data_IF_831473051551
#
_entry.id   IF_831473051551
#
_cell.length_a   1.000
_cell.length_b   1.000
_cell.length_c   1.000
_cell.angle_alpha   90.00
_cell.angle_beta   90.00
_cell.angle_gamma   90.00
#
_symmetry.space_group_name_H-M   'P 1'
#
loop_
_entity.id
_entity.type
_entity.pdbx_description
1 polymer ?
#
# COMPACT_ATOMS: atom_id res chain seq x y z
N UNK A 1 10.87 -88.19 9.73
CA UNK A 1 10.73 -89.69 8.70
C UNK A 1 9.02 -89.11 8.35
N UNK A 2 9.27 -88.55 7.18
CA UNK A 2 8.15 -88.93 6.38
C UNK A 2 7.02 -87.85 6.02
N UNK A 3 6.46 -87.35 5.17
CA UNK A 3 7.12 -87.45 3.88
C UNK A 3 5.44 -86.39 2.49
N UNK A 4 6.58 -85.94 1.83
CA UNK A 4 5.62 -85.73 0.57
C UNK A 4 4.59 -84.69 0.32
N UNK A 5 5.29 -83.61 -0.65
CA UNK A 5 5.14 -83.37 -2.20
C UNK A 5 3.70 -83.25 -3.08
N UNK A 6 4.01 -81.80 -3.09
CA UNK A 6 2.54 -81.04 -4.07
C UNK A 6 3.76 -79.49 -5.00
N UNK A 7 4.15 -79.60 -5.69
CA UNK A 7 4.99 -78.89 -6.26
C UNK A 7 3.51 -78.52 -7.28
N UNK A 8 3.41 -77.44 -8.87
CA UNK A 8 3.24 -75.94 -8.52
C UNK A 8 2.27 -75.60 -9.87
N UNK A 9 1.87 -74.42 -9.63
CA UNK A 9 1.21 -73.86 -11.17
C UNK A 9 2.06 -72.50 -11.29
N UNK A 10 2.85 -72.37 -12.36
CA UNK A 10 3.66 -71.18 -12.92
C UNK A 10 2.50 -70.22 -13.50
N UNK A 11 2.03 -69.16 -13.67
CA UNK A 11 2.69 -68.32 -14.70
C UNK A 11 2.18 -66.79 -14.64
N UNK A 12 2.46 -65.62 -14.54
CA UNK A 12 3.35 -64.82 -15.65
C UNK A 12 4.06 -63.74 -15.53
N UNK A 13 5.40 -63.78 -15.77
CA UNK A 13 6.25 -62.65 -16.09
C UNK A 13 5.71 -61.54 -16.89
N UNK A 14 5.48 -60.63 -16.41
CA UNK A 14 6.64 -59.15 -16.84
C UNK A 14 7.19 -58.01 -16.29
N UNK A 15 8.43 -58.42 -16.21
CA UNK A 15 9.27 -58.00 -17.27
C UNK A 15 9.66 -56.30 -17.10
N UNK A 16 10.59 -56.04 -16.22
CA UNK A 16 11.67 -54.47 -16.59
C UNK A 16 11.57 -54.38 -18.29
N UNK A 17 12.01 -52.87 -18.75
CA UNK A 17 12.49 -52.11 -17.40
C UNK A 17 12.12 -50.71 -18.67
N UNK A 18 13.46 -49.78 -18.75
CA UNK A 18 12.77 -48.37 -18.82
C UNK A 18 13.35 -47.55 -19.69
N UNK A 19 13.59 -45.96 -19.90
CA UNK A 19 14.14 -45.03 -20.77
C UNK A 19 12.46 -44.34 -21.42
N UNK A 20 12.76 -42.80 -21.29
CA UNK A 20 13.65 -41.91 -21.00
C UNK A 20 13.24 -40.48 -21.49
N UNK A 21 13.75 -39.87 -20.58
CA UNK A 21 14.09 -38.48 -20.80
C UNK A 21 13.01 -37.59 -21.60
N UNK A 22 12.18 -36.68 -21.12
CA UNK A 22 11.48 -35.53 -21.93
C UNK A 22 11.63 -34.24 -20.70
N UNK A 23 13.07 -33.97 -20.64
CA UNK A 23 12.83 -32.66 -19.99
C UNK A 23 12.61 -31.43 -20.65
N UNK A 24 10.75 -30.56 -20.30
CA UNK A 24 10.46 -30.05 -21.57
C UNK A 24 9.63 -28.70 -20.62
N UNK A 25 10.19 -27.97 -20.09
CA UNK A 25 9.64 -26.44 -20.11
C UNK A 25 9.11 -26.16 -19.02
N UNK A 26 10.31 -25.88 -17.61
CA UNK A 26 9.64 -25.40 -16.79
C UNK A 26 9.64 -23.54 -17.24
N UNK A 27 8.45 -23.06 -18.07
CA UNK A 27 8.30 -21.95 -18.22
C UNK A 27 8.38 -21.08 -17.20
N UNK A 28 8.90 -19.56 -17.31
CA UNK A 28 8.74 -19.00 -16.00
C UNK A 28 8.43 -17.72 -16.12
N UNK A 29 6.80 -18.03 -16.43
CA UNK A 29 5.91 -16.77 -16.56
C UNK A 29 4.74 -16.98 -14.82
N UNK A 30 5.99 -16.59 -13.96
CA UNK A 30 5.46 -16.24 -12.50
C UNK A 30 4.86 -14.71 -12.82
N UNK A 31 3.47 -14.78 -13.51
CA UNK A 31 2.36 -13.92 -13.78
C UNK A 31 1.27 -14.14 -13.89
N UNK A 32 0.67 -15.56 -13.01
CA UNK A 32 -0.60 -15.82 -12.79
C UNK A 32 -0.99 -15.81 -11.65
N UNK A 33 -1.32 -14.33 -11.96
CA UNK A 33 -1.63 -13.45 -10.69
C UNK A 33 -2.97 -13.84 -10.35
N UNK A 34 -3.36 -14.96 -9.06
CA UNK A 34 -4.67 -15.27 -8.37
C UNK A 34 -5.79 -13.90 -8.67
N UNK A 35 -6.83 -14.11 -9.41
CA UNK A 35 -7.61 -12.96 -9.26
C UNK A 35 -8.43 -12.56 -8.12
N UNK A 36 -8.12 -13.38 -6.58
CA UNK A 36 -8.72 -13.12 -5.77
C UNK A 36 -7.21 -12.20 -4.84
N UNK A 37 -6.58 -12.17 -5.44
CA UNK A 37 -5.75 -11.24 -5.12
C UNK A 37 -5.43 -9.76 -5.60
N UNK A 38 -5.65 -9.06 -4.25
CA UNK A 38 -5.84 -7.70 -4.19
C UNK A 38 -4.91 -6.85 -5.01
N UNK A 39 -4.77 -5.84 -6.24
CA UNK A 39 -3.48 -5.22 -6.39
C UNK A 39 -3.77 -3.76 -5.83
N UNK A 40 -2.72 -3.60 -5.44
CA UNK A 40 -2.32 -2.12 -4.79
C UNK A 40 -2.13 -1.03 -6.35
N UNK A 41 -2.60 0.35 -6.08
CA UNK A 41 -2.41 0.95 -7.32
C UNK A 41 -1.02 1.34 -7.61
N UNK A 42 -0.24 1.43 -6.38
CA UNK A 42 1.31 1.90 -6.67
C UNK A 42 2.25 0.97 -6.14
N UNK A 43 3.14 0.80 -7.30
CA UNK A 43 3.82 -0.49 -7.87
C UNK A 43 5.46 -0.27 -7.26
N UNK A 44 5.49 0.64 -6.26
CA UNK A 44 6.63 0.82 -5.67
C UNK A 44 7.24 -0.50 -5.24
N UNK A 45 7.90 -1.31 -6.24
CA UNK A 45 8.62 -3.11 -6.18
C UNK A 45 9.80 -2.75 -6.05
N UNK A 46 10.19 -2.32 -4.66
CA UNK A 46 11.23 -2.40 -4.54
C UNK A 46 11.45 -3.72 -3.06
N UNK A 47 12.25 -4.66 -2.65
CA UNK A 47 12.21 -5.44 -2.08
C UNK A 47 12.37 -5.06 -0.38
N UNK A 48 12.62 -3.57 -0.28
CA UNK A 48 12.78 -2.92 0.68
C UNK A 48 11.44 -2.51 1.48
N UNK A 49 10.02 -3.11 0.79
CA UNK A 49 8.41 -2.10 0.79
C UNK A 49 7.93 -3.27 1.71
N UNK A 50 7.13 -2.58 2.57
CA UNK A 50 5.92 -3.50 3.32
C UNK A 50 4.54 -3.01 3.02
N UNK A 51 4.11 -4.05 2.23
CA UNK A 51 2.27 -3.12 2.19
C UNK A 51 1.40 -3.82 3.19
N UNK A 52 0.12 -3.09 3.40
CA UNK A 52 -0.89 -3.07 4.12
C UNK A 52 -2.13 -2.45 3.64
N UNK A 53 -3.02 -3.14 3.99
CA UNK A 53 -5.00 -3.29 3.27
C UNK A 53 -5.85 -3.21 4.09
N UNK A 54 -7.39 -2.67 3.71
CA UNK A 54 -8.40 -3.00 4.71
C UNK A 54 -9.08 -2.47 3.84
N UNK A 55 -10.13 -3.77 3.18
CA UNK A 55 -11.47 -3.43 2.49
C UNK A 55 -12.49 -3.43 3.28
N UNK A 56 -13.54 -2.50 2.52
CA UNK A 56 -14.55 -2.72 2.73
C UNK A 56 -14.89 -2.43 4.66
N UNK A 57 -13.72 -1.24 5.00
CA UNK A 57 -13.92 -1.00 6.14
C UNK A 57 -15.43 0.56 6.53
N UNK A 58 -15.89 0.15 7.78
CA UNK A 58 -16.78 0.75 8.17
C UNK A 58 -16.47 2.21 8.55
N UNK A 59 -15.53 2.83 7.92
CA UNK A 59 -15.67 4.43 7.96
C UNK A 59 -15.72 5.19 7.13
N UNK A 60 -15.65 6.83 7.96
CA UNK A 60 -16.37 7.56 6.89
C UNK A 60 -15.42 8.04 5.69
N UNK A 61 -15.50 7.41 4.45
CA UNK A 61 -14.24 7.76 3.46
C UNK A 61 -13.52 9.47 3.58
N UNK A 62 -14.43 10.96 3.36
CA UNK A 62 -13.89 11.38 4.25
C UNK A 62 -13.25 11.77 5.01
N UNK A 63 -12.92 11.36 6.25
CA UNK A 63 -12.46 11.73 7.57
C UNK A 63 -11.24 10.91 7.24
N UNK A 64 -11.36 9.61 6.46
CA UNK A 64 -10.27 8.69 6.64
C UNK A 64 -9.42 9.13 5.07
N UNK A 65 -9.50 9.95 4.11
CA UNK A 65 -8.72 10.62 3.40
C UNK A 65 -8.08 11.60 3.97
N UNK A 66 -8.42 12.36 5.04
CA UNK A 66 -7.54 13.45 5.34
C UNK A 66 -6.50 12.96 6.56
N UNK A 67 -7.10 12.15 7.28
CA UNK A 67 -6.21 11.45 8.06
C UNK A 67 -4.84 10.90 7.46
N UNK A 68 -5.36 9.87 6.53
CA UNK A 68 -4.27 9.34 5.73
C UNK A 68 -2.91 10.28 5.28
N UNK A 69 -3.83 11.40 4.70
CA UNK A 69 -2.73 12.58 4.14
C UNK A 69 -2.40 13.10 4.96
N UNK A 70 -2.62 13.03 5.96
CA UNK A 70 -2.05 13.67 7.27
C UNK A 70 -0.31 13.03 7.98
N UNK A 71 -0.56 11.31 7.49
CA UNK A 71 0.18 10.43 7.98
C UNK A 71 1.64 10.14 6.82
N UNK A 72 0.93 10.68 5.39
CA UNK A 72 2.06 10.32 4.85
C UNK A 72 3.09 11.12 4.59
N UNK A 73 4.08 11.04 4.23
CA UNK A 73 5.64 10.87 4.19
C UNK A 73 6.26 10.71 5.40
N UNK A 74 4.68 10.56 7.21
CA UNK A 74 6.03 10.54 8.16
C UNK A 74 6.94 9.00 8.21
N UNK A 75 7.54 8.85 9.45
CA UNK A 75 8.19 7.71 9.52
C UNK A 75 6.96 7.10 10.47
N UNK A 76 7.17 5.92 10.71
CA UNK A 76 6.01 5.00 11.52
C UNK A 76 5.78 5.19 12.61
N UNK A 77 7.28 5.50 13.49
CA UNK A 77 6.87 6.15 14.95
C UNK A 77 6.41 7.10 15.14
N UNK A 78 6.95 7.92 14.39
CA UNK A 78 6.00 9.41 14.62
C UNK A 78 4.28 9.24 13.88
N UNK A 79 4.42 8.72 12.97
CA UNK A 79 3.05 8.73 12.51
C UNK A 79 1.96 7.61 13.66
N UNK A 80 2.49 6.49 14.37
CA UNK A 80 2.08 5.88 15.58
C UNK A 80 1.77 7.25 16.28
N UNK A 81 2.91 8.13 16.99
CA UNK A 81 2.57 8.80 18.10
C UNK A 81 1.62 9.75 17.42
N UNK A 82 1.81 10.37 16.31
CA UNK A 82 0.92 11.05 16.19
C UNK A 82 -0.64 10.94 15.89
N UNK A 83 -1.12 9.91 15.24
CA UNK A 83 -2.52 9.34 15.20
C UNK A 83 -2.88 8.85 16.88
N UNK A 84 -2.11 8.64 17.89
CA UNK A 84 -2.72 8.72 19.12
C UNK A 84 -2.70 9.86 19.89
N UNK A 85 -1.80 10.80 19.73
CA UNK A 85 -2.23 12.47 19.70
C UNK A 85 -3.61 12.55 19.64
N UNK A 86 -3.90 12.65 17.95
CA UNK A 86 -5.49 12.53 17.99
C UNK A 86 -6.45 11.87 18.39
N UNK A 87 -6.30 10.66 18.71
CA UNK A 87 -7.14 9.79 19.32
C UNK A 87 -7.38 10.74 20.79
N UNK A 88 -6.48 11.00 21.47
CA UNK A 88 -6.22 12.51 22.86
C UNK A 88 -6.93 13.55 22.73
N UNK A 89 -7.51 14.00 21.34
CA UNK A 89 -7.82 15.21 21.40
C UNK A 89 -6.35 16.22 20.97
N UNK A 90 -5.21 16.01 21.22
CA UNK A 90 -4.20 16.62 21.75
C UNK A 90 -3.14 17.46 20.80
N UNK A 91 -3.35 16.85 19.29
CA UNK A 91 -3.47 17.49 17.71
C UNK A 91 -4.38 17.12 16.86
N UNK A 92 -4.87 17.93 16.09
CA UNK A 92 -5.77 18.00 15.60
C UNK A 92 -5.57 17.21 13.86
N UNK A 93 -6.15 16.57 13.22
CA UNK A 93 -6.26 15.99 11.55
C UNK A 93 -6.65 17.33 10.57
N UNK A 94 -5.78 18.23 9.55
CA UNK A 94 -5.59 18.88 8.95
C UNK A 94 -7.27 18.41 7.78
N UNK A 95 -8.60 19.10 7.71
CA UNK A 95 -8.84 19.11 6.32
C UNK A 95 -9.22 19.93 5.29
N UNK A 96 -8.29 19.49 4.38
CA UNK A 96 -7.83 20.32 3.07
C UNK A 96 -9.15 19.64 2.11
N UNK A 97 -9.29 19.05 1.34
CA UNK A 97 -10.00 18.62 0.44
C UNK A 97 -11.43 19.00 0.93
N UNK A 98 -11.94 17.76 1.97
CA UNK A 98 -13.02 17.93 2.50
C UNK A 98 -13.22 19.27 3.67
N UNK A 99 -13.33 20.39 3.39
CA UNK A 99 -13.16 20.97 4.18
C UNK A 99 -14.82 22.06 4.41
N UNK A 100 -15.64 21.57 3.96
CA UNK A 100 -17.27 22.24 3.98
C UNK A 100 -17.56 22.01 5.09
N UNK A 101 -18.04 23.15 6.01
CA UNK A 101 -18.87 23.32 7.46
C UNK A 101 -17.67 22.70 8.50
N UNK A 102 -16.30 22.96 7.94
CA UNK A 102 -15.46 22.15 9.42
C UNK A 102 -15.24 23.71 9.98
N UNK A 103 -15.34 23.04 11.09
CA UNK A 103 -14.93 24.65 12.12
C UNK A 103 -13.08 24.88 12.14
N UNK A 104 -12.88 25.92 12.52
CA UNK A 104 -11.61 26.35 12.91
C UNK A 104 -10.96 26.05 14.07
N UNK A 105 -9.45 25.51 14.34
CA UNK A 105 -9.02 24.94 15.57
C UNK A 105 -7.34 25.78 15.56
N UNK A 106 -6.74 25.80 16.71
CA UNK A 106 -6.04 26.63 16.84
C UNK A 106 -4.80 25.53 16.62
N UNK A 107 -4.82 24.17 16.88
CA UNK A 107 -4.19 22.98 16.31
C UNK A 107 -3.94 22.67 14.92
N UNK A 108 -4.63 23.24 14.34
CA UNK A 108 -4.50 23.24 12.34
C UNK A 108 -3.33 23.76 11.83
N UNK A 109 -3.05 25.32 12.75
CA UNK A 109 -1.81 25.94 12.46
C UNK A 109 -0.64 24.94 12.25
N UNK A 110 -0.05 23.90 13.14
CA UNK A 110 0.89 23.46 12.66
C UNK A 110 1.40 23.11 11.42
N UNK A 111 -0.12 22.67 10.43
CA UNK A 111 0.05 22.04 9.02
C UNK A 111 -0.19 23.58 8.54
N UNK A 112 -0.08 24.28 8.50
CA UNK A 112 -0.54 25.91 7.81
C UNK A 112 -1.73 25.83 7.75
N UNK A 113 -2.81 24.83 8.16
CA UNK A 113 -4.08 24.94 7.77
C UNK A 113 -4.97 25.48 8.87
N UNK A 114 -6.05 26.12 8.67
CA UNK A 114 -7.35 26.70 9.72
C UNK A 114 -7.82 26.11 10.22
N UNK A 115 -8.77 25.25 9.33
CA UNK A 115 -9.70 23.48 9.84
C UNK A 115 -9.07 22.69 10.33
N UNK A 116 -9.49 22.20 10.71
CA UNK A 116 -9.08 20.53 11.73
C UNK A 116 -10.31 20.04 12.14
N UNK A 117 -9.93 18.69 12.46
CA UNK A 117 -10.93 18.12 13.71
C UNK A 117 -10.51 16.99 13.69
N UNK A 118 -10.89 16.03 15.15
CA UNK A 118 -10.07 14.76 15.33
C UNK A 118 -11.40 13.39 15.30
N UNK A 119 -10.84 12.78 14.02
CA UNK A 119 -11.31 11.82 13.32
C UNK A 119 -11.02 10.50 14.49
N UNK A 120 -11.69 10.50 15.23
CA UNK A 120 -11.21 9.04 16.03
C UNK A 120 -11.47 7.50 15.69
N UNK A 121 -12.56 7.41 14.82
CA UNK A 121 -12.71 6.32 14.05
C UNK A 121 -11.40 6.26 13.24
N UNK A 122 -11.37 7.14 12.41
CA UNK A 122 -10.66 6.86 11.50
C UNK A 122 -9.06 6.51 11.32
N UNK A 123 -8.34 7.18 13.35
CA UNK A 123 -7.24 7.49 13.42
C UNK A 123 -7.25 5.91 13.72
N UNK A 124 -8.28 5.17 14.54
CA UNK A 124 -7.95 3.88 15.01
C UNK A 124 -7.82 2.86 13.39
N UNK A 125 -9.08 3.18 13.05
CA UNK A 125 -8.30 2.00 11.42
C UNK A 125 -7.70 2.28 11.08
N UNK A 126 -6.30 3.22 10.77
CA UNK A 126 -5.43 3.56 10.54
C UNK A 126 -4.14 3.30 11.42
N UNK A 127 -3.98 3.51 12.48
CA UNK A 127 -3.17 2.67 13.57
C UNK A 127 -3.15 1.38 13.48
N UNK A 128 -4.62 0.94 13.15
CA UNK A 128 -4.12 -0.64 13.30
C UNK A 128 -3.81 -1.20 11.80
N UNK A 129 -3.68 -0.31 11.01
CA UNK A 129 -3.24 -0.98 9.46
C UNK A 129 -1.79 -0.55 9.57
N UNK A 130 -0.99 0.66 10.56
CA UNK A 130 -0.07 0.59 10.83
C UNK A 130 0.96 -0.48 11.15
N UNK A 131 0.08 -0.98 12.61
CA UNK A 131 0.78 -2.13 13.58
C UNK A 131 0.91 -3.28 12.81
N UNK A 132 -0.14 -3.38 11.95
CA UNK A 132 -0.33 -4.57 10.83
C UNK A 132 1.07 -4.48 10.21
N UNK A 133 1.41 -2.92 9.23
CA UNK A 133 2.54 -2.85 8.74
C UNK A 133 3.68 -3.15 9.26
N UNK A 134 3.87 -2.71 10.54
CA UNK A 134 4.96 -3.16 11.64
C UNK A 134 5.45 -4.29 11.62
N UNK A 135 4.42 -5.49 11.89
CA UNK A 135 4.63 -6.99 11.85
C UNK A 135 4.75 -7.42 10.55
N UNK A 136 4.21 -6.99 9.78
CA UNK A 136 4.88 -7.43 8.23
C UNK A 136 6.45 -6.85 8.01
N UNK A 137 6.57 -5.83 8.56
CA UNK A 137 7.66 -5.32 8.59
C UNK A 137 9.31 -6.44 9.14
N UNK A 138 8.94 -6.75 10.80
CA UNK A 138 9.62 -7.60 11.15
C UNK A 138 9.27 -8.79 10.37
N UNK A 139 8.68 -9.32 9.68
CA UNK A 139 8.88 -10.47 9.39
C UNK A 139 9.86 -10.68 8.13
N UNK A 140 9.57 -9.36 7.72
CA UNK A 140 11.08 -9.07 5.85
C UNK A 140 12.45 -8.87 6.44
N UNK A 141 12.38 -8.85 8.21
CA UNK A 141 13.68 -8.19 8.54
C UNK A 141 14.17 -6.70 8.28
N UNK A 142 13.24 -5.69 7.91
CA UNK A 142 13.42 -4.30 7.65
C UNK A 142 13.67 -3.75 8.45
N UNK A 143 14.44 -2.17 8.99
CA UNK A 143 14.70 -1.75 9.60
C UNK A 143 13.14 -0.87 9.79
N UNK A 144 12.43 -0.79 11.19
CA UNK A 144 11.55 -0.34 11.84
C UNK A 144 11.47 1.11 11.38
N UNK A 145 12.40 1.51 12.48
CA UNK A 145 13.19 3.21 12.57
C UNK A 145 13.34 3.77 10.93
N UNK A 146 13.74 3.57 10.22
CA UNK A 146 14.15 3.75 8.91
C UNK A 146 12.83 3.94 7.91
N UNK A 147 11.54 3.16 8.38
CA UNK A 147 10.21 3.12 7.98
C UNK A 147 9.92 3.65 7.45
N UNK A 148 9.38 4.58 6.32
CA UNK A 148 8.28 5.78 5.97
C UNK A 148 7.38 5.11 5.31
N UNK A 149 6.01 6.10 5.71
CA UNK A 149 5.15 5.86 4.83
C UNK A 149 4.99 6.53 3.30
N UNK A 150 4.93 5.74 2.36
CA UNK A 150 5.36 6.15 1.08
C UNK A 150 4.57 6.37 -0.01
N UNK A 151 3.46 5.68 0.32
CA UNK A 151 2.49 5.48 -0.37
C UNK A 151 1.10 5.69 0.87
N UNK A 152 -0.18 6.01 0.49
CA UNK A 152 -1.22 5.37 1.30
C UNK A 152 -2.48 6.36 0.87
N UNK A 153 -3.36 5.95 0.10
CA UNK A 153 -4.56 5.94 -0.57
C UNK A 153 -5.59 4.90 -0.06
N UNK A 154 -6.78 5.72 -0.33
CA UNK A 154 -8.26 5.94 0.32
C UNK A 154 -8.87 5.84 -0.77
N UNK A 155 -9.84 4.98 -1.18
CA UNK A 155 -10.23 4.88 -2.03
C UNK A 155 -12.03 4.48 -1.67
N UNK A 156 -12.83 5.26 -2.17
CA UNK A 156 -14.55 5.04 -2.10
C UNK A 156 -14.54 2.82 -1.61
N UNK A 157 -15.92 2.93 -0.87
CA UNK A 157 -16.07 1.07 -0.83
C UNK A 157 -17.89 1.19 -1.02
N UNK A 158 -18.01 0.19 -1.50
CA UNK A 158 -19.65 0.61 -2.24
C UNK A 158 -20.19 0.58 -0.88
N UNK A 159 -21.11 1.74 -1.41
CA UNK A 159 -22.04 2.36 0.10
C UNK A 159 -23.05 1.17 0.23
N UNK A 160 -22.88 1.08 1.69
CA UNK A 160 -24.38 0.65 2.62
C UNK A 160 -25.80 1.36 2.59
N UNK A 161 -26.60 0.93 2.23
CA UNK A 161 -28.05 1.80 2.06
C UNK A 161 -28.99 1.64 3.30
N UNK A 162 -29.59 2.20 3.70
CA UNK A 162 -30.56 2.40 4.25
C UNK A 162 -32.13 3.55 4.43
N UNK A 163 -33.32 2.94 4.56
CA UNK A 163 -34.34 4.09 4.15
C UNK A 163 -34.40 5.54 5.47
N UNK A 164 -34.56 6.24 5.22
CA UNK A 164 -35.15 7.12 5.89
C UNK A 164 -36.29 7.84 5.53
N UNK A 165 -37.29 7.92 6.48
CA UNK A 165 -38.71 8.07 6.12
C UNK A 165 -38.76 9.72 6.51
N UNK A 166 -39.20 10.53 5.37
CA UNK A 166 -39.36 12.31 5.88
C UNK A 166 -41.08 12.14 5.82
N UNK A 167 -41.29 13.48 5.87
CA UNK A 167 -42.35 14.13 5.76
C UNK A 167 -43.27 14.24 4.33
N UNK A 168 -44.44 13.83 4.58
CA UNK A 168 -45.28 13.10 3.57
C UNK A 168 -45.57 11.95 2.47
N UNK A 169 -44.73 11.02 3.68
CA UNK A 169 -44.49 9.63 2.94
C UNK A 169 -43.17 9.39 1.88
N UNK A 170 -42.21 10.33 2.13
CA UNK A 170 -41.23 10.33 1.27
C UNK A 170 -40.26 9.42 1.89
N UNK A 171 -39.38 8.37 1.08
CA UNK A 171 -37.80 7.75 1.53
C UNK A 171 -37.26 8.47 0.82
N UNK A 172 -36.21 8.91 1.38
CA UNK A 172 -34.90 8.97 1.15
C UNK A 172 -34.17 7.90 1.46
N UNK A 173 -32.69 7.66 1.07
CA UNK A 173 -31.48 6.86 1.20
C UNK A 173 -30.90 7.37 1.97
N UNK A 174 -30.80 6.82 3.48
CA UNK A 174 -29.56 6.79 4.35
C UNK A 174 -28.35 6.28 4.12
N UNK A 175 -27.15 6.13 3.67
CA UNK A 175 -26.21 5.85 3.37
C UNK A 175 -24.85 6.01 3.68
N UNK A 176 -23.97 4.77 4.23
CA UNK A 176 -22.71 4.83 4.79
C UNK A 176 -21.76 4.69 3.82
N UNK A 177 -20.58 5.49 3.79
CA UNK A 177 -19.42 5.46 2.94
C UNK A 177 -18.96 5.12 3.61
N UNK A 178 -18.58 3.48 3.39
CA UNK A 178 -17.10 2.82 3.68
C UNK A 178 -15.95 2.87 2.50
N UNK A 179 -14.90 2.62 3.20
CA UNK A 179 -13.46 2.90 2.53
C UNK A 179 -12.79 1.36 2.03
N UNK A 180 -12.21 1.70 1.15
CA UNK A 180 -10.95 0.70 1.12
C UNK A 180 -9.75 1.80 1.59
N UNK A 181 -8.65 1.08 1.64
CA UNK A 181 -7.22 1.51 2.72
C UNK A 181 -6.03 0.79 2.25
N UNK A 182 -5.09 1.39 1.40
CA UNK A 182 -4.06 0.59 1.02
C UNK A 182 -2.93 1.77 1.29
N UNK A 183 -1.87 0.96 2.12
CA UNK A 183 -0.53 1.61 2.22
C UNK A 183 0.93 0.85 1.61
N UNK A 184 1.64 1.69 1.48
CA UNK A 184 2.83 1.17 1.05
C UNK A 184 3.94 1.72 2.11
N UNK A 185 4.60 1.26 3.17
CA UNK A 185 5.68 1.68 3.64
C UNK A 185 7.22 1.23 3.02
N UNK A 186 7.98 2.25 2.64
CA UNK A 186 9.32 1.55 2.84
C UNK A 186 10.69 2.19 3.07
N UNK A 187 11.45 1.47 3.35
CA UNK A 187 12.71 2.04 4.12
C UNK A 187 13.69 3.18 3.45
N UNK A 188 13.52 4.37 3.68
CA UNK A 188 14.49 5.58 3.40
C UNK A 188 15.85 4.78 3.05
N UNK A 189 16.53 5.27 1.99
CA UNK A 189 17.65 4.63 1.78
C UNK A 189 18.67 6.53 2.64
N UNK A 190 19.41 6.29 3.46
CA UNK A 190 20.02 7.40 4.11
C UNK A 190 21.18 8.72 2.61
N UNK A 191 21.27 7.83 1.69
CA UNK A 191 21.89 8.56 0.62
C UNK A 191 21.75 8.36 -0.59
N UNK A 192 20.82 9.61 -1.08
CA UNK A 192 20.93 9.43 -2.60
C UNK A 192 21.88 9.58 -3.58
N UNK A 193 22.55 8.95 -4.31
CA UNK A 193 23.51 9.35 -5.31
C UNK A 193 23.56 10.85 -6.11
N UNK A 194 24.54 11.61 -5.75
CA UNK A 194 24.02 12.93 -6.61
C UNK A 194 23.95 12.89 -8.19
N UNK A 195 22.84 13.22 -8.35
CA UNK A 195 22.13 12.79 -10.03
C UNK A 195 23.33 13.47 -10.79
N UNK A 196 23.21 12.68 -12.14
CA UNK A 196 24.34 13.18 -13.19
C UNK A 196 24.09 15.24 -13.80
N UNK A 197 24.60 15.39 -13.51
CA UNK A 197 25.24 16.80 -13.71
C UNK A 197 24.70 17.36 -15.06
N UNK A 198 23.20 17.58 -15.18
CA UNK A 198 22.52 18.07 -16.42
C UNK A 198 22.98 19.44 -16.71
N UNK A 199 23.62 19.22 -17.94
CA UNK A 199 24.40 20.51 -18.73
C UNK A 199 23.93 21.52 -18.78
N UNK A 200 24.23 22.49 -18.77
CA UNK A 200 23.43 24.08 -17.89
C UNK A 200 23.02 23.93 -19.92
N UNK A 201 21.70 24.40 -19.54
CA UNK A 201 20.55 24.95 -20.62
C UNK A 201 21.34 26.34 -20.69
N UNK A 202 22.00 26.16 -22.10
CA UNK A 202 22.63 27.62 -22.95
C UNK A 202 21.72 28.33 -23.36
N UNK A 203 21.42 29.49 -23.23
CA UNK A 203 20.90 30.17 -24.00
C UNK A 203 21.05 30.19 -25.48
N UNK A 204 20.25 30.56 -26.28
CA UNK A 204 20.31 30.75 -27.41
C UNK A 204 21.75 31.58 -28.53
N UNK A 205 22.18 32.68 -27.56
CA UNK A 205 22.99 33.22 -28.28
C UNK A 205 24.57 32.80 -27.57
N UNK A 206 24.39 32.28 -26.38
CA UNK A 206 25.09 31.47 -25.92
C UNK A 206 26.03 30.20 -26.28
N UNK A 207 24.99 29.30 -26.62
CA UNK A 207 25.15 28.18 -27.94
C UNK A 207 25.91 28.60 -29.15
N UNK A 208 25.23 29.52 -29.37
CA UNK A 208 25.91 30.22 -31.06
C UNK A 208 27.22 30.46 -30.81
N UNK A 209 27.37 31.55 -30.21
CA UNK A 209 28.77 31.62 -29.90
C UNK A 209 29.83 30.18 -29.58
N UNK A 210 29.62 29.96 -28.76
CA UNK A 210 29.86 28.46 -28.72
C UNK A 210 30.58 27.49 -29.77
N UNK A 211 28.94 27.68 -30.93
CA UNK A 211 29.35 26.86 -32.21
C UNK A 211 30.45 27.64 -33.00
N UNK A 212 30.29 28.92 -33.07
CA UNK A 212 31.53 30.04 -33.70
C UNK A 212 32.83 29.44 -33.11
N UNK A 213 32.69 29.45 -32.44
CA UNK A 213 34.37 29.71 -31.40
C UNK A 213 34.45 27.98 -31.75
N UNK A 214 33.98 27.21 -31.56
CA UNK A 214 34.43 25.82 -32.22
C UNK A 214 34.86 25.11 -33.53
N UNK A 215 33.84 26.29 -34.34
CA UNK A 215 34.18 26.02 -35.99
C UNK A 215 35.26 26.73 -36.44
N UNK A 216 36.07 27.54 -35.52
CA UNK A 216 37.19 28.62 -35.91
C UNK A 216 38.59 28.05 -35.37
N UNK A 217 38.58 26.55 -34.67
CA UNK A 217 39.38 25.71 -34.30
C UNK A 217 39.39 24.67 -35.09
#
# INVERSE_FOLDING_TARGET
MASGRGTPLETSTLSNSPLSSLSCRTSPNLDSVSPYRARYAATETSAKSVKARGSYLRVHFKNTRETAQAVKGMTLKKAVAYLEAVKDHKRAVPFRRFAGGVGRTAQAKEFGASRGRWPVKSAEFVLGLLKNAESNAEVKGLDLDNLVVRHIQVNQAPPQRRRTYRAHGRINPYMSHPCHIEMTLVEAEKEVPKGEAVAPRLTRVASLRKAIRAARA
#
